data_IF_899087263518
#
_entry.id   IF_899087263518
#
_cell.length_a   1.000
_cell.length_b   1.000
_cell.length_c   1.000
_cell.angle_alpha   90.00
_cell.angle_beta   90.00
_cell.angle_gamma   90.00
#
_symmetry.space_group_name_H-M   'P 1'
#
loop_
_entity.id
_entity.type
_entity.pdbx_description
1 polymer ?
#
# COMPACT_ATOMS: atom_id res chain seq x y z
N UNK A 1 32.30 22.92 -18.82
CA UNK A 1 31.42 21.75 -19.03
C UNK A 1 30.59 21.31 -17.59
N UNK A 2 29.27 22.13 -17.25
CA UNK A 2 28.15 22.27 -16.39
C UNK A 2 27.48 20.95 -16.36
N UNK A 3 28.86 20.52 -14.88
CA UNK A 3 28.10 19.08 -14.56
C UNK A 3 26.91 18.97 -13.59
N UNK A 4 25.56 18.75 -13.83
CA UNK A 4 24.77 18.35 -13.68
C UNK A 4 24.28 17.54 -12.47
N UNK A 5 25.57 17.51 -11.48
CA UNK A 5 25.39 16.00 -10.62
C UNK A 5 24.13 16.07 -10.08
N UNK A 6 23.54 15.11 -9.60
CA UNK A 6 22.66 14.51 -8.75
C UNK A 6 23.02 14.71 -6.85
N UNK A 7 22.07 14.22 -6.57
CA UNK A 7 22.57 14.88 -4.71
C UNK A 7 24.10 14.21 -4.70
N UNK A 8 24.30 14.91 -4.39
CA UNK A 8 25.89 14.49 -3.35
C UNK A 8 26.09 14.53 -2.57
N UNK A 9 26.13 12.74 -2.13
CA UNK A 9 26.14 12.57 -0.55
C UNK A 9 27.11 13.08 0.19
N UNK A 10 26.05 14.01 1.49
CA UNK A 10 27.08 14.61 2.31
C UNK A 10 27.67 14.14 3.39
N UNK A 11 29.20 13.28 3.02
CA UNK A 11 29.88 12.42 3.97
C UNK A 11 30.29 13.46 5.38
N UNK A 12 30.07 13.41 6.32
CA UNK A 12 30.64 13.88 7.11
C UNK A 12 32.11 14.66 7.51
N UNK A 13 32.81 13.54 7.37
CA UNK A 13 34.17 13.56 7.38
C UNK A 13 34.93 14.62 6.04
N UNK A 14 34.06 14.77 5.48
CA UNK A 14 34.66 15.33 4.09
C UNK A 14 35.25 16.79 4.28
N UNK A 15 36.58 17.70 4.18
CA UNK A 15 36.46 19.23 4.24
C UNK A 15 35.56 20.15 3.64
N UNK A 16 35.11 19.91 2.54
CA UNK A 16 34.08 20.29 2.08
C UNK A 16 32.68 20.60 2.93
N UNK A 17 32.53 20.10 3.99
CA UNK A 17 31.30 19.89 4.62
C UNK A 17 31.96 20.73 6.37
N UNK A 18 31.02 21.34 6.82
CA UNK A 18 31.09 21.86 7.81
C UNK A 18 30.18 21.08 9.05
N UNK A 19 30.56 20.23 9.63
CA UNK A 19 29.46 19.20 10.70
C UNK A 19 29.71 19.54 11.86
N UNK A 20 28.29 20.33 12.27
CA UNK A 20 28.03 20.43 13.55
C UNK A 20 26.88 19.19 14.37
N UNK A 21 27.61 19.01 15.54
CA UNK A 21 27.04 18.17 16.34
C UNK A 21 26.24 18.85 17.85
N UNK A 22 24.69 18.71 17.52
CA UNK A 22 23.98 19.76 18.63
C UNK A 22 23.66 18.76 19.53
N UNK A 23 24.37 17.68 20.20
CA UNK A 23 24.17 16.96 21.13
C UNK A 23 24.76 15.46 21.52
N UNK A 24 25.52 15.23 22.50
CA UNK A 24 26.10 14.14 22.83
C UNK A 24 25.83 12.38 22.93
N UNK A 25 24.10 12.23 22.27
CA UNK A 25 23.73 11.08 22.86
C UNK A 25 22.63 11.00 21.12
N UNK A 26 22.55 9.39 21.16
CA UNK A 26 21.63 8.95 19.98
C UNK A 26 19.99 9.58 20.48
N UNK A 27 19.61 10.39 19.49
CA UNK A 27 18.40 10.19 19.83
C UNK A 27 17.53 8.65 19.98
N UNK A 28 16.75 8.37 21.14
CA UNK A 28 15.88 7.42 20.97
C UNK A 28 15.14 7.77 20.25
N UNK A 29 14.03 6.68 19.41
CA UNK A 29 13.17 6.74 18.44
C UNK A 29 11.88 6.93 19.16
N UNK A 30 12.05 6.92 20.15
CA UNK A 30 10.69 7.64 21.27
C UNK A 30 11.26 9.46 21.40
N UNK A 31 12.52 9.73 21.87
CA UNK A 31 12.51 11.26 21.79
C UNK A 31 12.08 12.25 19.65
N UNK A 32 12.38 11.53 19.00
CA UNK A 32 12.50 11.71 17.30
C UNK A 32 10.61 11.66 17.12
N UNK A 33 10.00 10.64 17.63
CA UNK A 33 8.70 10.45 17.84
C UNK A 33 8.05 11.81 18.39
N UNK A 34 8.04 12.04 19.60
CA UNK A 34 8.11 12.99 20.26
C UNK A 34 7.83 14.40 19.81
N UNK A 35 8.90 14.68 19.27
CA UNK A 35 9.00 16.01 17.89
C UNK A 35 8.39 16.05 17.07
N UNK A 36 7.54 14.60 16.30
CA UNK A 36 7.04 14.96 14.81
C UNK A 36 5.63 14.59 15.42
N UNK A 37 4.78 15.23 14.67
CA UNK A 37 3.25 15.58 14.21
C UNK A 37 2.98 15.00 13.28
N UNK A 38 3.15 13.45 13.13
CA UNK A 38 2.66 12.55 12.08
C UNK A 38 1.73 13.12 11.65
N UNK A 39 1.06 13.83 10.67
CA UNK A 39 -0.27 13.53 10.18
C UNK A 39 -0.50 12.20 9.27
N UNK A 40 -1.21 11.06 9.64
CA UNK A 40 -1.20 10.14 8.49
C UNK A 40 -2.00 10.59 7.42
N UNK A 41 -1.79 10.98 6.50
CA UNK A 41 -2.11 11.31 5.66
C UNK A 41 -3.06 9.64 4.88
N UNK A 42 -4.27 9.16 4.66
CA UNK A 42 -4.38 7.91 4.27
C UNK A 42 -3.57 8.16 3.12
N UNK A 43 -3.40 6.24 2.38
CA UNK A 43 -2.31 6.34 1.41
C UNK A 43 -2.66 7.39 -0.13
N UNK A 44 -2.37 7.95 0.00
CA UNK A 44 -2.65 9.22 -1.44
C UNK A 44 -3.15 7.99 -2.85
N UNK A 45 -4.22 8.23 -2.94
CA UNK A 45 -4.47 7.13 -4.03
C UNK A 45 -4.21 8.27 -5.79
N UNK A 46 -3.23 8.48 -5.92
CA UNK A 46 -3.31 9.24 -7.49
C UNK A 46 -1.53 9.47 -7.62
N UNK A 47 -1.46 10.42 -8.66
CA UNK A 47 -0.04 10.89 -9.05
C UNK A 47 0.39 11.42 -8.15
N UNK A 48 1.67 11.39 -7.73
CA UNK A 48 2.36 12.04 -6.58
C UNK A 48 3.14 12.84 -7.13
N UNK A 49 2.27 14.39 -7.73
CA UNK A 49 3.32 15.38 -8.71
C UNK A 49 4.21 15.95 -7.85
N UNK A 50 3.59 16.22 -6.71
CA UNK A 50 4.80 17.33 -5.63
C UNK A 50 5.72 16.93 -5.73
N UNK A 51 6.02 15.80 -5.76
CA UNK A 51 7.67 14.69 -5.37
C UNK A 51 8.56 14.81 -6.68
N UNK A 52 7.77 14.99 -7.51
CA UNK A 52 8.34 14.85 -9.18
C UNK A 52 8.36 16.69 -9.67
N UNK A 53 7.92 17.80 -9.28
CA UNK A 53 7.39 18.67 -9.65
C UNK A 53 8.63 19.91 -10.37
N UNK A 54 10.15 19.42 -10.24
CA UNK A 54 11.17 19.77 -10.83
C UNK A 54 11.43 19.35 -12.15
N UNK A 55 10.37 17.83 -12.99
CA UNK A 55 10.78 17.19 -13.96
C UNK A 55 9.67 17.11 -14.84
N UNK A 56 9.73 17.53 -16.24
CA UNK A 56 9.01 17.68 -16.88
C UNK A 56 8.50 16.10 -17.65
N UNK A 57 9.41 15.20 -17.87
CA UNK A 57 9.75 13.87 -17.73
C UNK A 57 8.74 13.47 -16.67
N UNK A 58 9.42 13.79 -15.78
CA UNK A 58 8.84 12.78 -14.33
C UNK A 58 7.64 13.05 -14.01
N UNK A 59 6.91 14.14 -14.46
CA UNK A 59 5.40 14.51 -14.49
C UNK A 59 4.97 13.86 -15.26
N UNK A 60 5.09 13.73 -16.75
CA UNK A 60 4.48 12.94 -17.93
C UNK A 60 4.20 11.54 -17.81
N UNK A 61 5.80 11.05 -16.86
CA UNK A 61 5.33 9.46 -16.36
C UNK A 61 4.64 9.40 -15.46
N UNK A 62 4.30 9.89 -14.56
CA UNK A 62 3.19 10.13 -13.18
C UNK A 62 2.15 9.99 -13.80
N UNK A 63 1.71 11.37 -14.62
CA UNK A 63 0.23 10.93 -15.03
C UNK A 63 -0.01 10.18 -15.94
N UNK A 64 1.06 9.73 -17.14
CA UNK A 64 0.32 8.71 -18.33
C UNK A 64 0.48 7.28 -17.04
N UNK A 65 1.12 6.93 -16.47
CA UNK A 65 0.99 5.70 -15.77
C UNK A 65 -0.38 5.27 -15.04
N UNK A 66 -0.20 6.57 -14.26
CA UNK A 66 -2.17 6.29 -13.45
C UNK A 66 -3.09 6.56 -14.74
N UNK A 67 -2.79 6.76 -15.48
CA UNK A 67 -3.87 6.75 -16.74
C UNK A 67 -3.97 5.70 -17.15
N UNK A 68 -2.48 4.81 -17.54
CA UNK A 68 -2.62 3.37 -18.31
C UNK A 68 -3.16 2.28 -16.94
N UNK A 69 -2.58 2.55 -16.44
CA UNK A 69 -3.73 2.01 -15.48
C UNK A 69 -4.71 1.69 -14.80
N UNK A 70 -5.44 2.72 -15.55
CA UNK A 70 -6.78 3.31 -15.45
C UNK A 70 -7.65 2.32 -16.09
N UNK A 71 -7.18 1.76 -17.30
CA UNK A 71 -7.52 1.92 -18.99
C UNK A 71 -7.20 0.28 -19.14
N UNK A 72 -6.29 -0.32 -18.27
CA UNK A 72 -5.92 -1.49 -19.07
C UNK A 72 -6.42 -2.43 -19.68
N UNK A 73 -7.38 -2.38 -18.31
CA UNK A 73 -8.14 -4.19 -18.26
C UNK A 73 -9.03 -3.66 -18.45
N UNK A 74 -9.87 -2.79 -19.20
CA UNK A 74 -11.17 -2.06 -20.12
C UNK A 74 -10.32 -2.70 -21.46
N UNK A 75 -9.06 -2.16 -22.03
CA UNK A 75 -8.89 -2.27 -23.19
C UNK A 75 -8.03 -3.69 -23.49
N UNK A 76 -7.62 -4.09 -22.29
CA UNK A 76 -7.35 -6.36 -23.01
C UNK A 76 -8.77 -6.83 -22.74
N UNK A 77 -9.95 -6.52 -22.22
CA UNK A 77 -11.18 -7.08 -22.22
C UNK A 77 -11.85 -6.17 -23.75
N UNK A 78 -11.85 -5.47 -24.14
CA UNK A 78 -12.56 -4.85 -24.95
C UNK A 78 -12.02 -4.37 -26.12
N UNK A 79 -10.60 -4.11 -25.92
CA UNK A 79 -9.94 -3.65 -26.87
C UNK A 79 -8.44 -4.20 -27.42
N UNK A 80 -7.45 -3.60 -27.95
CA UNK A 80 -6.38 -3.93 -28.56
C UNK A 80 -4.95 -3.50 -27.87
N UNK A 81 -4.10 -3.98 -28.20
CA UNK A 81 -2.98 -3.41 -27.51
C UNK A 81 -2.82 -2.00 -28.34
N UNK A 82 -3.10 -1.70 -29.78
CA UNK A 82 -3.27 -0.30 -30.34
C UNK A 82 -3.71 -0.12 -29.99
N UNK A 83 -5.48 0.13 -29.71
CA UNK A 83 -6.49 0.91 -29.35
C UNK A 83 -5.87 1.46 -27.66
N UNK A 84 -5.05 0.48 -26.99
CA UNK A 84 -4.52 1.09 -25.97
C UNK A 84 -3.36 2.07 -25.89
N UNK A 85 -2.59 2.04 -26.67
CA UNK A 85 -1.42 2.37 -27.02
C UNK A 85 -1.77 4.25 -27.66
N UNK A 86 -2.73 4.01 -28.30
CA UNK A 86 -3.23 5.16 -28.78
C UNK A 86 -4.05 5.74 -28.37
N UNK A 87 -4.52 5.54 -27.06
CA UNK A 87 -5.04 6.36 -26.09
C UNK A 87 -4.20 6.73 -24.86
N UNK A 88 -2.86 6.27 -24.72
CA UNK A 88 -1.85 6.51 -24.33
C UNK A 88 -0.98 7.75 -24.66
N UNK A 89 -1.00 7.26 -26.26
CA UNK A 89 -0.39 8.55 -26.85
C UNK A 89 -1.38 10.11 -27.04
N UNK A 90 -2.77 10.02 -27.24
CA UNK A 90 -3.03 10.82 -27.04
C UNK A 90 -3.44 11.62 -25.71
N UNK A 91 -3.72 11.18 -24.78
CA UNK A 91 -3.37 11.82 -23.42
C UNK A 91 -1.93 12.45 -23.32
N UNK A 92 -1.24 11.55 -23.88
CA UNK A 92 0.38 12.53 -23.70
C UNK A 92 0.62 13.64 -24.43
N UNK A 93 -0.03 13.67 -25.31
CA UNK A 93 0.09 14.91 -26.04
C UNK A 93 -0.68 15.66 -25.63
N UNK A 94 -2.12 15.64 -25.02
CA UNK A 94 -2.78 16.21 -24.49
C UNK A 94 -2.14 17.03 -23.04
N UNK A 95 -1.43 16.21 -22.39
CA UNK A 95 -0.98 16.82 -21.26
C UNK A 95 0.49 17.19 -21.27
N UNK A 96 0.56 17.20 -22.64
CA UNK A 96 2.33 17.73 -23.11
C UNK A 96 2.07 19.49 -23.04
N UNK A 97 1.60 20.03 -21.71
CA UNK A 97 1.59 21.63 -22.03
C UNK A 97 2.47 22.12 -20.67
N UNK A 98 3.31 21.98 -20.69
CA UNK A 98 4.38 22.75 -19.98
C UNK A 98 4.82 24.08 -19.70
N UNK A 99 4.49 24.53 -21.07
CA UNK A 99 4.93 25.91 -21.30
C UNK A 99 4.06 26.44 -20.30
N UNK A 100 2.47 26.11 -20.18
CA UNK A 100 1.65 26.84 -19.68
C UNK A 100 1.94 26.69 -18.06
N UNK A 101 2.30 25.59 -17.71
CA UNK A 101 2.44 25.42 -15.97
C UNK A 101 4.15 25.94 -15.76
N UNK A 102 4.55 26.50 -16.53
CA UNK A 102 5.66 27.60 -16.15
C UNK A 102 7.08 27.00 -16.31
N UNK A 103 7.27 26.02 -17.04
CA UNK A 103 8.40 25.15 -17.95
C UNK A 103 8.72 26.22 -18.55
N UNK A 104 10.21 26.19 -19.29
CA UNK A 104 10.63 27.01 -20.11
C UNK A 104 10.15 26.42 -21.76
N UNK A 105 9.49 24.97 -21.88
CA UNK A 105 9.52 24.65 -23.52
C UNK A 105 8.22 23.24 -23.11
N UNK A 106 7.70 22.93 -23.91
CA UNK A 106 6.97 21.71 -24.00
C UNK A 106 8.04 20.49 -24.31
N UNK A 107 7.83 19.17 -23.91
CA UNK A 107 8.68 18.04 -24.22
C UNK A 107 8.54 17.81 -25.89
N UNK A 108 9.24 17.53 -26.48
CA UNK A 108 9.63 16.75 -28.12
C UNK A 108 8.91 15.69 -28.17
N UNK A 109 8.61 15.56 -29.32
CA UNK A 109 7.42 14.67 -29.59
C UNK A 109 7.80 13.02 -29.50
N UNK A 110 9.59 12.87 -29.72
CA UNK A 110 10.45 11.91 -29.74
C UNK A 110 10.54 11.49 -28.12
N UNK A 111 10.35 12.57 -26.85
CA UNK A 111 10.29 12.06 -25.44
C UNK A 111 9.04 11.67 -25.50
N UNK A 112 7.96 12.10 -25.52
CA UNK A 112 6.81 11.59 -25.63
C UNK A 112 6.27 10.24 -25.63
N UNK A 113 6.92 10.08 -27.07
CA UNK A 113 7.00 8.42 -27.69
C UNK A 113 7.41 7.50 -27.07
N UNK A 114 8.63 8.26 -26.43
CA UNK A 114 9.42 7.28 -25.83
C UNK A 114 8.61 6.98 -24.57
N UNK A 115 8.34 7.73 -23.44
CA UNK A 115 7.60 7.54 -22.43
C UNK A 115 6.37 7.03 -22.58
N UNK A 116 5.29 6.88 -23.61
CA UNK A 116 4.40 6.23 -23.76
C UNK A 116 4.58 4.56 -23.96
N UNK A 117 5.80 4.87 -24.73
CA UNK A 117 6.09 3.32 -25.25
C UNK A 117 6.86 2.49 -24.13
N UNK A 118 6.96 2.73 -23.16
CA UNK A 118 7.72 2.28 -22.49
C UNK A 118 6.76 2.17 -20.95
N UNK A 119 5.64 3.22 -20.63
CA UNK A 119 4.99 2.90 -19.90
C UNK A 119 3.70 1.83 -21.02
N UNK A 120 3.53 2.16 -21.61
CA UNK A 120 2.48 1.01 -22.56
C UNK A 120 3.11 -0.23 -22.77
N UNK A 121 4.39 -0.74 -23.00
CA UNK A 121 4.16 -1.90 -23.07
C UNK A 121 4.51 -2.67 -21.62
N UNK A 122 5.02 -1.90 -20.52
CA UNK A 122 5.22 -2.53 -19.10
C UNK A 122 3.83 -2.59 -18.83
N UNK A 123 2.67 -2.09 -18.71
CA UNK A 123 1.65 -1.74 -18.20
C UNK A 123 0.84 -3.17 -18.90
N UNK A 124 0.85 -3.44 -20.19
CA UNK A 124 0.04 -4.60 -20.88
C UNK A 124 0.81 -5.75 -20.58
N UNK A 125 2.16 -5.51 -19.98
CA UNK A 125 2.57 -7.23 -20.51
C UNK A 125 2.93 -7.52 -18.38
N UNK A 126 3.04 -6.67 -17.91
CA UNK A 126 3.15 -6.70 -16.34
C UNK A 126 2.24 -6.58 -15.35
N UNK A 127 1.47 -5.35 -15.61
CA UNK A 127 0.45 -4.20 -14.66
C UNK A 127 -0.58 -5.47 -14.73
N UNK A 128 -1.44 -6.68 -13.76
CA UNK A 128 -2.62 -6.85 -13.57
C UNK A 128 -3.58 -6.05 -12.44
N UNK A 129 -3.33 -4.93 -12.30
CA UNK A 129 -4.10 -3.66 -11.68
C UNK A 129 -5.36 -4.24 -10.90
N UNK A 130 -4.84 -5.11 -9.61
CA UNK A 130 -5.88 -5.65 -8.96
C UNK A 130 -6.82 -5.61 -7.34
N UNK A 131 -7.61 -4.71 -7.86
CA UNK A 131 -7.74 -4.09 -6.49
C UNK A 131 -8.26 -5.66 -5.39
N UNK A 132 -8.29 -6.56 -6.14
CA UNK A 132 -8.09 -7.73 -5.03
C UNK A 132 -7.53 -7.58 -3.49
N UNK A 133 -6.86 -6.51 -3.47
CA UNK A 133 -6.36 -5.86 -1.84
C UNK A 133 -7.89 -5.52 -1.61
N UNK A 134 -8.62 -6.31 -0.87
CA UNK A 134 -9.57 -5.50 -0.30
C UNK A 134 -9.35 -5.01 1.01
N UNK A 135 -8.63 -3.66 0.42
CA UNK A 135 -8.18 -2.53 1.66
C UNK A 135 -9.48 -1.83 2.79
N UNK A 136 -9.68 -2.31 4.04
CA UNK A 136 -10.59 -1.89 4.50
C UNK A 136 -12.06 -2.66 4.03
N UNK A 137 -11.97 -3.92 3.84
CA UNK A 137 -12.88 -5.09 3.65
C UNK A 137 -14.26 -5.00 5.15
N UNK A 138 -13.81 -4.83 6.52
CA UNK A 138 -14.80 -4.24 7.51
C UNK A 138 -14.60 -3.14 7.64
N UNK A 139 -15.13 -2.04 6.95
CA UNK A 139 -15.07 -0.39 7.17
C UNK A 139 -15.07 -0.07 8.70
N UNK A 140 -14.01 -0.52 9.54
CA UNK A 140 -14.08 -0.34 10.50
C UNK A 140 -13.62 0.99 11.00
N UNK A 141 -14.47 2.02 12.08
CA UNK A 141 -14.36 3.15 11.83
C UNK A 141 -12.76 3.19 12.81
N UNK A 142 -12.61 4.20 12.41
CA UNK A 142 -11.18 4.90 12.31
C UNK A 142 -11.11 5.54 13.64
N UNK A 143 -11.60 5.69 14.41
CA UNK A 143 -11.99 6.04 16.26
C UNK A 143 -11.50 4.48 16.83
N UNK A 144 -11.23 3.97 16.51
CA UNK A 144 -10.70 2.24 17.40
C UNK A 144 -9.49 2.19 17.41
N UNK A 145 -8.73 2.01 18.41
CA UNK A 145 -7.65 1.80 18.41
C UNK A 145 -7.17 0.78 17.46
N UNK A 146 -5.76 1.01 17.55
CA UNK A 146 -5.22 -0.13 15.99
C UNK A 146 -5.03 -1.52 16.22
N UNK A 147 -4.54 -1.91 17.93
CA UNK A 147 -4.59 -3.02 18.09
C UNK A 147 -6.95 -3.73 18.23
N UNK A 148 -7.75 -2.88 18.59
CA UNK A 148 -8.67 -3.35 18.33
C UNK A 148 -9.42 -3.58 16.97
N UNK A 149 -9.06 -3.18 16.20
CA UNK A 149 -8.91 -3.19 14.07
C UNK A 149 -8.65 -4.33 14.14
N UNK A 150 -7.39 -4.17 14.23
CA UNK A 150 -6.44 -5.79 14.09
C UNK A 150 -6.82 -6.78 14.81
N UNK A 151 -7.89 -7.20 15.73
CA UNK A 151 -7.94 -8.50 16.61
C UNK A 151 -9.57 -8.43 16.16
N UNK A 152 -10.38 -7.44 15.38
CA UNK A 152 -11.29 -7.88 14.47
C UNK A 152 -11.11 -8.32 13.43
N UNK A 153 -10.69 -7.37 12.90
CA UNK A 153 -9.72 -8.00 11.34
C UNK A 153 -9.48 -9.73 11.30
N UNK A 154 -8.80 -10.22 12.46
CA UNK A 154 -8.05 -11.33 12.52
C UNK A 154 -9.55 -12.47 13.05
N UNK A 155 -10.04 -11.44 13.60
CA UNK A 155 -11.46 -12.83 14.21
C UNK A 155 -12.19 -12.92 12.79
N UNK A 156 -12.41 -12.05 11.81
CA UNK A 156 -13.36 -11.97 10.60
C UNK A 156 -12.54 -13.18 9.48
N UNK A 157 -11.49 -12.84 9.44
CA UNK A 157 -10.33 -13.59 8.43
C UNK A 157 -10.29 -15.22 8.99
N UNK A 158 -10.15 -15.30 10.18
CA UNK A 158 -10.35 -16.40 10.53
C UNK A 158 -11.54 -16.99 10.50
N UNK A 159 -12.48 -16.75 10.83
CA UNK A 159 -14.11 -16.90 10.27
C UNK A 159 -14.27 -17.51 9.17
N UNK A 160 -14.08 -16.89 8.48
CA UNK A 160 -14.32 -17.11 6.77
C UNK A 160 -13.51 -18.30 6.20
N UNK A 161 -11.54 -18.44 6.98
CA UNK A 161 -11.21 -19.57 6.90
C UNK A 161 -12.07 -20.84 7.13
N UNK A 162 -12.30 -20.60 8.76
CA UNK A 162 -13.00 -21.81 9.05
C UNK A 162 -14.09 -21.88 8.33
N UNK A 163 -15.22 -21.11 7.70
CA UNK A 163 -16.02 -21.80 6.90
C UNK A 163 -15.67 -22.25 5.78
N UNK A 164 -14.50 -21.95 5.02
CA UNK A 164 -14.50 -22.41 3.65
C UNK A 164 -13.55 -23.75 4.00
N UNK A 165 -12.70 -23.99 5.21
CA UNK A 165 -12.15 -25.13 5.46
C UNK A 165 -13.46 -26.10 5.97
N UNK A 166 -14.56 -25.81 6.30
CA UNK A 166 -15.91 -26.44 6.68
C UNK A 166 -16.26 -26.86 5.47
N UNK A 167 -16.70 -26.01 4.21
CA UNK A 167 -17.43 -26.46 3.70
C UNK A 167 -16.14 -27.44 2.55
N UNK A 168 -15.10 -27.41 2.54
CA UNK A 168 -14.27 -28.48 1.60
C UNK A 168 -14.31 -29.52 2.27
N UNK A 169 -14.50 -29.88 3.60
CA UNK A 169 -14.27 -31.20 4.71
C UNK A 169 -16.11 -31.60 4.21
N UNK A 170 -17.39 -30.56 4.11
CA UNK A 170 -18.27 -30.92 4.24
C UNK A 170 -18.69 -32.15 2.45
N UNK A 171 -17.88 -31.03 1.65
CA UNK A 171 -18.02 -31.21 0.16
C UNK A 171 -17.76 -32.34 -0.20
N UNK A 172 -16.28 -33.19 0.10
CA UNK A 172 -15.11 -34.58 -0.02
C UNK A 172 -15.99 -35.28 0.78
N UNK A 173 -16.94 -35.47 1.93
CA UNK A 173 -17.70 -36.06 2.87
C UNK A 173 -18.58 -36.26 2.07
N UNK A 174 -19.51 -35.64 0.95
CA UNK A 174 -20.42 -36.43 0.12
C UNK A 174 -20.35 -36.62 -1.14
N UNK A 175 -18.81 -36.21 -1.33
CA UNK A 175 -18.10 -36.63 -2.68
C UNK A 175 -17.77 -38.23 -2.06
N UNK A 176 -17.57 -38.73 -1.12
CA UNK A 176 -16.86 -39.96 -0.84
C UNK A 176 -18.77 -40.89 -0.78
N UNK A 177 -19.83 -40.25 0.01
CA UNK A 177 -20.75 -40.95 0.20
C UNK A 177 -21.17 -41.41 -1.10
N UNK A 178 -21.36 -40.71 -2.29
CA UNK A 178 -21.76 -40.83 -3.58
C UNK A 178 -21.08 -41.53 -4.03
N UNK A 179 -19.32 -42.45 -3.99
CA UNK A 179 -18.67 -43.26 -4.13
C UNK A 179 -19.01 -44.29 -3.30
N UNK A 180 -19.55 -44.31 -2.49
CA UNK A 180 -20.12 -45.65 -1.63
C UNK A 180 -18.58 -45.90 -0.36
N UNK A 181 -17.68 -45.35 -0.40
CA UNK A 181 -16.31 -45.26 0.49
C UNK A 181 -16.78 -44.74 1.54
N UNK A 182 -16.22 -45.57 2.66
CA UNK A 182 -15.90 -45.03 3.98
C UNK A 182 -15.59 -43.86 4.07
N UNK A 183 -16.40 -42.99 5.57
CA UNK A 183 -15.88 -41.56 5.50
C UNK A 183 -14.24 -41.69 6.57
N UNK A 184 -13.40 -42.06 5.64
CA UNK A 184 -12.04 -41.98 6.40
C UNK A 184 -11.46 -40.85 6.55
N UNK A 185 -10.86 -40.36 7.42
CA UNK A 185 -10.09 -38.84 7.91
C UNK A 185 -8.94 -38.93 6.91
N UNK A 186 -8.45 -39.97 6.29
CA UNK A 186 -7.23 -39.65 5.49
C UNK A 186 -7.94 -39.32 4.00
N UNK A 187 -8.92 -39.86 3.58
CA UNK A 187 -9.50 -40.23 2.22
C UNK A 187 -10.31 -39.02 2.18
N UNK A 188 -10.72 -38.11 3.18
CA UNK A 188 -11.16 -36.16 3.46
C UNK A 188 -10.53 -35.78 3.01
N UNK A 189 -9.36 -35.60 3.98
CA UNK A 189 -7.99 -34.81 3.90
C UNK A 189 -7.51 -34.82 2.60
N UNK A 190 -7.52 -35.73 1.74
CA UNK A 190 -6.68 -36.49 0.36
C UNK A 190 -7.51 -35.10 -1.07
N UNK A 191 -9.17 -35.68 -0.47
CA UNK A 191 -10.37 -34.79 -0.98
C UNK A 191 -10.34 -33.55 -0.69
N UNK A 192 -9.98 -33.30 0.11
CA UNK A 192 -10.70 -31.50 0.42
C UNK A 192 -9.53 -30.81 0.47
N UNK A 193 -8.22 -31.43 0.32
CA UNK A 193 -6.84 -30.75 0.11
C UNK A 193 -6.77 -29.77 1.44
N UNK A 194 -6.89 -30.62 2.86
CA UNK A 194 -5.90 -30.40 4.25
C UNK A 194 -5.41 -31.46 4.75
N UNK A 195 -5.10 -30.95 5.95
CA UNK A 195 -4.22 -31.99 6.77
C UNK A 195 -5.00 -32.70 7.64
N UNK A 196 -4.81 -34.14 7.88
CA UNK A 196 -5.23 -35.37 8.57
C UNK A 196 -5.84 -34.16 10.30
N UNK A 197 -4.67 -33.55 10.24
CA UNK A 197 -4.88 -32.85 11.91
C UNK A 197 -6.34 -32.30 11.76
N UNK A 198 -6.39 -31.14 10.23
CA UNK A 198 -7.23 -30.36 10.38
C UNK A 198 -8.69 -31.05 10.34
N UNK A 199 -8.84 -31.91 9.56
CA UNK A 199 -9.94 -32.81 9.68
C UNK A 199 -10.31 -33.32 10.75
N UNK A 200 -9.47 -33.81 11.97
CA UNK A 200 -9.61 -34.05 12.85
C UNK A 200 -9.93 -33.46 13.85
N UNK A 201 -9.67 -31.88 13.69
CA UNK A 201 -10.59 -30.76 14.62
C UNK A 201 -12.06 -30.71 14.36
N UNK A 202 -12.29 -30.56 13.00
CA UNK A 202 -14.03 -30.83 12.69
C UNK A 202 -14.80 -31.68 12.85
N UNK A 203 -14.76 -32.38 13.68
CA UNK A 203 -15.42 -33.87 14.11
C UNK A 203 -16.61 -33.72 14.04
N UNK A 204 -17.22 -32.78 14.39
CA UNK A 204 -18.45 -32.50 14.10
C UNK A 204 -19.51 -32.39 13.36
N UNK A 205 -18.73 -31.53 12.15
CA UNK A 205 -18.89 -32.17 10.57
C UNK A 205 -19.05 -33.59 10.42
N UNK A 206 -18.28 -34.59 11.08
CA UNK A 206 -18.12 -36.10 10.81
C UNK A 206 -19.43 -36.85 11.30
N UNK A 207 -20.08 -35.81 12.57
CA UNK A 207 -20.91 -36.37 13.37
C UNK A 207 -22.45 -36.08 12.62
N UNK A 208 -22.32 -35.01 11.70
CA UNK A 208 -23.51 -34.16 11.18
C UNK A 208 -23.52 -34.96 9.94
N UNK A 209 -22.46 -35.32 9.48
CA UNK A 209 -23.06 -36.03 7.85
C UNK A 209 -23.07 -37.65 8.14
N UNK A 210 -22.79 -37.78 9.02
CA UNK A 210 -23.00 -39.20 9.54
C UNK A 210 -24.39 -39.71 10.25
N UNK A 211 -24.85 -38.61 10.52
CA UNK A 211 -26.62 -38.57 11.07
C UNK A 211 -27.40 -38.30 9.38
N UNK A 212 -28.08 -39.37 9.37
CA UNK A 212 -28.69 -39.18 8.03
C UNK A 212 -29.72 -38.02 8.58
N UNK A 213 -29.96 -36.75 7.80
CA UNK A 213 -30.76 -36.15 7.94
C UNK A 213 -32.06 -36.84 7.66
N UNK A 214 -33.07 -36.45 8.39
CA UNK A 214 -34.61 -37.63 7.96
C UNK A 214 -35.15 -36.29 7.33
N UNK A 215 -35.45 -35.85 5.74
CA UNK A 215 -35.67 -35.05 5.41
C UNK A 215 -37.56 -35.74 5.07
N UNK A 216 -37.74 -35.10 5.93
CA UNK A 216 -39.33 -35.16 6.14
C UNK A 216 -39.31 -34.05 5.05
N UNK A 217 -40.01 -35.04 3.75
CA UNK A 217 -40.53 -33.98 2.51
C UNK A 217 -41.91 -33.26 3.02
N UNK A 218 -41.46 -32.40 3.31
CA UNK A 218 -42.88 -31.33 3.13
C UNK A 218 -43.84 -31.05 2.08
N UNK A 219 -44.80 -32.10 1.92
CA UNK A 219 -46.16 -31.90 1.17
C UNK A 219 -46.54 -30.81 1.55
N UNK A 220 -46.43 -29.62 0.42
CA UNK A 220 -46.92 -28.63 0.65
C UNK A 220 -48.74 -28.62 0.94
N UNK A 221 -48.91 -27.66 2.44
CA UNK A 221 -49.99 -27.57 2.26
C UNK A 221 -49.72 -25.77 2.72
N UNK A 222 -50.24 -25.02 1.62
CA UNK A 222 -50.18 -23.43 1.98
C UNK A 222 -51.69 -23.20 2.34
N UNK A 223 -51.26 -22.73 3.65
CA UNK A 223 -52.52 -21.94 4.50
C UNK A 223 -52.13 -20.20 4.45
N UNK A 224 -52.46 -20.05 4.15
CA UNK A 224 -51.81 -18.27 4.48
C UNK A 224 -52.25 -18.30 6.19
N UNK A 225 -51.59 -17.68 6.57
CA UNK A 225 -51.29 -16.70 7.56
C UNK A 225 -51.22 -15.50 7.58
N UNK A 226 -52.27 -14.51 8.45
CA UNK A 226 -51.83 -12.96 8.82
C UNK A 226 -50.50 -12.63 9.80
N UNK A 227 -50.21 -11.37 8.70
CA UNK A 227 -49.06 -10.76 10.48
C UNK A 227 -50.23 -9.95 11.11
N UNK A 228 -49.77 -10.15 12.35
CA UNK A 228 -50.03 -8.56 13.60
C UNK A 228 -48.62 -8.37 13.50
N UNK A 229 -48.58 -6.70 14.06
CA UNK A 229 -47.44 -5.50 13.94
C UNK A 229 -46.37 -5.83 15.26
N UNK A 230 -45.17 -6.01 15.34
CA UNK A 230 -44.54 -5.87 15.97
C UNK A 230 -44.04 -4.28 16.78
N UNK A 231 -44.50 -4.36 18.14
CA UNK A 231 -43.99 -2.68 18.69
C UNK A 231 -42.58 -2.90 19.20
N UNK A 232 -41.91 -1.71 18.71
CA UNK A 232 -40.22 -1.32 19.24
C UNK A 232 -40.34 -1.46 20.19
N UNK A 233 -39.31 -2.27 21.20
CA UNK A 233 -38.80 -1.78 22.50
C UNK A 233 -37.38 -1.80 22.40
N UNK A 234 -36.62 -0.95 22.50
CA UNK A 234 -35.16 -1.12 22.94
C UNK A 234 -35.29 -0.74 24.29
N UNK A 235 -33.69 -1.93 24.70
CA UNK A 235 -33.31 -1.62 26.41
C UNK A 235 -32.18 -0.90 25.95
N UNK A 236 -32.08 0.36 27.01
CA UNK A 236 -30.66 0.88 27.33
C UNK A 236 -29.98 0.19 28.01
N UNK A 237 -28.60 0.05 28.45
CA UNK A 237 -27.80 -0.32 29.75
C UNK A 237 -26.74 0.82 29.88
N UNK A 238 -26.22 0.85 31.01
CA UNK A 238 -25.81 2.14 31.31
C UNK A 238 -23.92 1.67 31.87
N UNK A 239 -23.28 2.75 31.55
CA UNK A 239 -22.03 2.57 31.39
C UNK A 239 -20.72 1.97 32.41
N UNK A 240 -20.01 0.94 32.52
CA UNK A 240 -18.69 0.66 33.70
C UNK A 240 -17.65 1.10 33.23
N UNK A 241 -16.96 1.89 34.14
CA UNK A 241 -15.78 2.54 34.29
C UNK A 241 -14.38 1.63 34.47
N UNK A 242 -13.62 1.95 33.75
CA UNK A 242 -12.33 1.48 33.22
C UNK A 242 -11.17 1.84 34.52
N UNK A 243 -10.03 1.29 35.14
CA UNK A 243 -9.22 1.04 36.42
C UNK A 243 -7.55 1.76 35.03
N UNK A 244 -7.47 3.10 35.28
CA UNK A 244 -6.41 3.56 35.20
C UNK A 244 -4.77 2.65 35.83
N UNK A 245 -3.98 2.48 34.89
CA UNK A 245 -2.29 2.13 35.46
C UNK A 245 -1.58 3.02 34.61
N UNK A 246 -0.37 3.41 35.37
CA UNK A 246 0.81 4.08 35.28
C UNK A 246 2.00 3.49 35.05
N UNK A 247 3.07 3.88 33.63
CA UNK A 247 4.17 2.90 33.44
C UNK A 247 5.18 3.69 34.14
N UNK A 248 6.05 2.77 34.76
CA UNK A 248 7.62 3.05 35.14
C UNK A 248 8.45 2.95 33.89
N UNK A 249 9.24 3.91 34.47
CA UNK A 249 10.81 4.45 33.09
C UNK A 249 11.60 3.62 33.69
N UNK A 250 12.12 3.48 32.79
CA UNK A 250 13.68 2.11 32.81
C UNK A 250 14.41 3.07 31.85
N UNK A 251 15.68 3.60 32.25
CA UNK A 251 16.56 4.27 31.41
C UNK A 251 17.99 3.32 30.91
N UNK A 252 18.38 3.17 30.07
CA UNK A 252 19.80 2.81 29.70
C UNK A 252 20.57 3.96 29.61
N UNK A 253 21.98 3.96 29.38
CA UNK A 253 22.71 4.77 29.34
C UNK A 253 23.54 4.27 28.14
N UNK A 254 24.02 4.93 26.70
CA UNK A 254 25.19 4.99 26.04
C UNK A 254 24.89 5.00 24.32
N UNK A 255 25.46 5.70 23.86
CA UNK A 255 26.52 6.05 22.46
C UNK A 255 26.28 7.20 21.51
N UNK A 256 26.56 7.35 21.01
CA UNK A 256 26.39 8.80 20.22
C UNK A 256 25.71 9.23 18.78
N UNK A 257 25.25 10.88 19.38
CA UNK A 257 24.73 12.19 18.52
C UNK A 257 24.11 11.90 17.18
N UNK A 258 23.36 12.90 16.77
CA UNK A 258 22.81 13.54 15.48
C UNK A 258 23.23 14.73 15.14
N UNK A 259 23.63 14.54 13.49
CA UNK A 259 24.53 15.08 12.75
C UNK A 259 23.98 16.42 11.99
N UNK A 260 24.17 17.73 11.79
CA UNK A 260 23.80 18.78 10.82
C UNK A 260 25.17 18.71 10.14
N UNK A 261 24.88 19.07 9.12
CA UNK A 261 25.98 19.60 8.06
C UNK A 261 25.38 21.05 7.14
N UNK A 262 26.35 21.78 6.89
CA UNK A 262 26.41 23.20 5.87
C UNK A 262 27.64 22.84 4.93
N UNK A 263 27.35 23.48 3.88
CA UNK A 263 28.46 23.69 2.79
C UNK A 263 29.48 25.23 3.25
N UNK A 264 31.01 24.71 3.54
CA UNK A 264 31.66 25.48 4.17
C UNK A 264 32.18 26.83 3.06
N UNK A 265 31.91 27.41 3.74
CA UNK A 265 32.29 28.88 2.86
C UNK A 265 33.96 28.82 2.67
N UNK A 266 34.45 28.86 1.21
CA UNK A 266 35.25 28.15 0.66
C UNK A 266 36.60 29.79 1.20
N UNK A 267 37.17 29.99 2.50
CA UNK A 267 38.21 30.53 2.69
C UNK A 267 39.04 30.86 1.40
N UNK A 268 38.94 32.05 0.56
CA UNK A 268 39.48 32.44 -0.72
C UNK A 268 41.06 32.58 -0.05
N UNK A 269 42.18 32.84 -1.18
CA UNK A 269 43.25 33.19 -0.69
C UNK A 269 43.37 34.62 -0.96
N UNK A 270 43.97 35.29 0.24
CA UNK A 270 44.38 36.65 0.46
C UNK A 270 44.69 37.16 0.00
N UNK A 271 44.48 38.47 -0.96
CA UNK A 271 44.57 39.27 -1.96
C UNK A 271 46.21 39.41 -1.67
N UNK A 272 46.81 39.20 -3.24
CA UNK A 272 48.39 39.68 -3.32
C UNK A 272 47.87 40.95 -4.13
N UNK A 273 48.73 41.67 -3.53
CA UNK A 273 49.48 42.98 -4.12
C UNK A 273 49.37 43.27 -5.43
N UNK A 274 48.85 44.83 -5.85
CA UNK A 274 48.75 45.08 -7.41
C UNK A 274 49.87 45.20 -8.09
N UNK A 275 50.47 44.73 -8.96
CA UNK A 275 51.41 44.56 -9.85
C UNK A 275 51.23 46.47 -11.37
N UNK A 276 52.55 46.65 -10.29
CA UNK A 276 52.60 47.88 -11.30
C UNK A 276 52.67 47.56 -12.86
N UNK A 277 52.12 48.32 -13.68
CA UNK A 277 52.26 48.38 -15.19
C UNK A 277 53.19 49.57 -15.31
N UNK A 278 54.45 48.91 -15.81
CA UNK A 278 55.34 50.09 -16.41
C UNK A 278 55.11 50.25 -17.87
N UNK A 279 55.28 51.48 -18.41
CA UNK A 279 54.92 51.84 -20.03
C UNK A 279 55.76 51.77 -20.79
N UNK A 280 55.61 51.10 -21.84
CA UNK A 280 56.59 51.15 -23.09
C UNK A 280 56.05 51.26 -24.48
N UNK A 281 56.03 52.77 -25.36
CA UNK A 281 55.67 52.94 -26.50
C UNK A 281 56.84 52.77 -27.57
N UNK A 282 56.77 52.53 -28.29
CA UNK A 282 57.74 52.22 -29.38
C UNK A 282 57.79 51.47 -30.40
N UNK A 283 57.42 51.92 -31.79
CA UNK A 283 57.22 51.92 -33.11
C UNK A 283 55.89 50.63 -33.67
#
# INVERSE_FOLDING_TARGET
MDYHGGPVAKTPGHPWWETTEFHSHVYELGELASAVELTVKPWATGPKLDQVSHSRHCILFEQLRYFAYSIVNRERELGSFESFMRSLDAYAYNHNSFLKQGFSENLPLSSIRATVKSVGRWTWDRYTGDRRCHRGAMQLDGSLSLTERQSLAAKRTNELRQKATESKIRAACRQLQDQGKALVRSAIATLAGVSVRTVASYTHILTEVSRPASVSDLRGSSKAMSVPPRQDRSPANPPVQAPVCQPADGRVSGVQSGVHQISAVPEGPQAREPLKREHEDGS
#
